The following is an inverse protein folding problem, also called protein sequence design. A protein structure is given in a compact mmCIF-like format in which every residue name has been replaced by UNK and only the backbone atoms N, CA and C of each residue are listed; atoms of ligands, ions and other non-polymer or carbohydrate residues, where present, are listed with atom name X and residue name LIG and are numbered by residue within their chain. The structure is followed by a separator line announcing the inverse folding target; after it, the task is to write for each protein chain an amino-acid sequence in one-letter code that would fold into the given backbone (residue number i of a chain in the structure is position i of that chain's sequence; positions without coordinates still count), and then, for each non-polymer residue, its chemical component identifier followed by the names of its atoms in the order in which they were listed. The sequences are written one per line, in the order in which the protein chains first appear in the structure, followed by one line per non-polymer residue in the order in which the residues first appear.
data_IF_313537869529
#
_entry.id   IF_313537869529
#
_cell.length_a   1.000
_cell.length_b   1.000
_cell.length_c   1.000
_cell.angle_alpha   90.00
_cell.angle_beta   90.00
_cell.angle_gamma   90.00
#
_symmetry.space_group_name_H-M   'P 1'
#
loop_
_entity.id
_entity.type
_entity.pdbx_description
1 polymer ?
#
# COMPACT_ATOMS: atom_id res chain seq x y z
N UNK A 1 -6.41 -0.88 1.32
CA UNK A 1 -7.03 -0.83 0.38
C UNK A 1 -6.15 -1.24 -1.04
N UNK A 2 -4.97 -1.61 -1.04
CA UNK A 2 -3.91 -2.21 -1.70
C UNK A 2 -4.48 -3.61 -2.08
N UNK A 3 -5.15 -4.64 -1.03
CA UNK A 3 -5.70 -6.03 -1.44
C UNK A 3 -6.52 -5.79 -2.08
N UNK A 4 -7.94 -4.92 -1.42
CA UNK A 4 -8.69 -4.63 -2.90
C UNK A 4 -8.90 -4.29 -4.44
N UNK A 5 -7.60 -3.33 -4.81
CA UNK A 5 -7.20 -3.73 -5.67
C UNK A 5 -6.54 -4.74 -6.52
N UNK A 6 -5.59 -5.39 -6.00
CA UNK A 6 -5.19 -6.74 -6.30
C UNK A 6 -5.89 -7.61 -6.44
N UNK A 7 -6.90 -7.90 -5.66
CA UNK A 7 -7.78 -8.66 -6.06
C UNK A 7 -9.15 -8.71 -7.11
N UNK A 8 -9.15 -7.23 -7.29
CA UNK A 8 -10.00 -6.66 -8.70
C UNK A 8 -8.65 -7.01 -9.44
N UNK A 9 -7.88 -6.99 -9.71
CA UNK A 9 -7.19 -7.02 -11.12
C UNK A 9 -6.97 -9.07 -11.11
N UNK A 10 -7.05 -9.67 -10.34
CA UNK A 10 -6.93 -10.90 -10.58
C UNK A 10 -8.34 -11.65 -11.02
N UNK A 11 -9.73 -10.84 -10.28
CA UNK A 11 -11.08 -10.95 -11.08
C UNK A 11 -11.06 -10.60 -12.21
N UNK A 12 -10.87 -9.80 -12.69
CA UNK A 12 -10.45 -9.45 -14.29
C UNK A 12 -9.31 -10.53 -14.69
N UNK A 13 -8.71 -11.20 -14.54
CA UNK A 13 -8.09 -12.48 -15.25
C UNK A 13 -6.50 -11.05 -15.68
N UNK A 14 -6.40 -10.12 -15.04
CA UNK A 14 -5.27 -9.13 -15.28
C UNK A 14 -3.88 -9.43 -14.30
N UNK A 15 -4.27 -10.29 -13.35
CA UNK A 15 -3.35 -10.70 -12.67
C UNK A 15 -3.09 -12.04 -12.02
N UNK A 16 -2.25 -13.14 -11.84
CA UNK A 16 -2.38 -14.14 -11.37
C UNK A 16 -1.90 -14.20 -9.98
N UNK A 17 -2.73 -14.70 -9.06
CA UNK A 17 -1.91 -14.18 -7.74
C UNK A 17 -0.32 -15.23 -7.18
N UNK A 18 -0.60 -16.27 -7.72
CA UNK A 18 0.13 -17.06 -7.43
C UNK A 18 1.99 -17.11 -8.65
N UNK A 19 1.35 -16.18 -9.62
CA UNK A 19 2.74 -15.48 -10.11
C UNK A 19 3.89 -14.67 -9.78
N UNK A 20 5.00 -15.03 -10.26
CA UNK A 20 6.43 -14.18 -9.54
C UNK A 20 5.55 -12.67 -9.81
N UNK A 21 6.31 -11.87 -8.81
CA UNK A 21 6.02 -10.37 -9.00
C UNK A 21 6.68 -10.02 -10.49
N UNK A 22 8.18 -10.70 -10.55
CA UNK A 22 8.20 -10.22 -11.41
C UNK A 22 8.18 -10.35 -13.08
N UNK A 23 6.98 -11.46 -13.18
CA UNK A 23 6.25 -11.12 -14.36
C UNK A 23 5.46 -9.41 -14.58
N UNK A 24 5.21 -8.61 -13.53
CA UNK A 24 4.78 -7.74 -13.92
C UNK A 24 5.90 -6.14 -13.68
N UNK A 25 6.54 -6.72 -13.02
CA UNK A 25 7.74 -5.74 -12.41
C UNK A 25 9.00 -6.76 -12.78
N UNK A 26 9.90 -7.06 -14.09
CA UNK A 26 10.83 -7.38 -14.12
C UNK A 26 12.02 -7.17 -13.27
N UNK A 27 12.54 -5.73 -12.88
CA UNK A 27 13.48 -5.14 -12.18
C UNK A 27 13.44 -5.88 -10.76
N UNK A 28 12.18 -6.43 -10.43
CA UNK A 28 12.13 -6.59 -8.96
C UNK A 28 12.77 -7.89 -8.80
N UNK A 29 12.71 -8.44 -10.08
CA UNK A 29 13.72 -10.39 -9.54
C UNK A 29 15.46 -10.13 -8.99
N UNK A 30 15.55 -8.81 -8.69
CA UNK A 30 17.43 -8.54 -8.42
C UNK A 30 17.62 -9.46 -6.99
N UNK A 31 18.65 -9.29 -6.70
CA UNK A 31 18.88 -10.03 -5.32
C UNK A 31 17.80 -10.87 -4.50
N UNK A 32 17.83 -11.53 -5.13
CA UNK A 32 17.23 -12.88 -4.46
C UNK A 32 15.59 -13.21 -4.88
N UNK A 33 14.88 -11.99 -5.05
CA UNK A 33 13.75 -11.86 -5.22
C UNK A 33 12.61 -12.75 -6.55
N UNK A 34 13.59 -13.27 -7.34
CA UNK A 34 12.11 -13.79 -8.81
C UNK A 34 11.64 -14.81 -8.78
N UNK A 35 11.84 -15.55 -7.14
CA UNK A 35 10.32 -16.15 -7.15
C UNK A 35 9.35 -16.19 -6.12
N UNK A 36 9.50 -14.41 -5.50
CA UNK A 36 8.56 -13.94 -4.96
C UNK A 36 7.13 -13.54 -5.82
N UNK A 37 5.87 -14.20 -5.22
CA UNK A 37 4.89 -14.55 -5.74
C UNK A 37 4.04 -13.04 -5.35
N UNK A 38 2.74 -12.30 -6.09
CA UNK A 38 1.97 -11.91 -5.23
C UNK A 38 1.32 -12.74 -3.99
N UNK A 39 0.77 -13.34 -3.64
CA UNK A 39 0.84 -14.01 -2.21
C UNK A 39 1.51 -13.49 -1.31
N UNK A 40 2.81 -14.00 -1.69
CA UNK A 40 3.79 -13.45 -0.67
C UNK A 40 4.23 -11.73 -0.12
N UNK A 41 3.68 -11.29 -1.15
CA UNK A 41 3.14 -9.29 -0.80
C UNK A 41 2.19 -9.66 -0.26
N UNK A 42 0.95 -10.05 -0.23
CA UNK A 42 -0.12 -10.05 0.21
C UNK A 42 0.07 -10.69 1.64
N UNK A 43 0.54 -11.82 1.71
CA UNK A 43 0.81 -12.38 3.40
C UNK A 43 1.24 -11.34 3.88
N UNK A 44 2.65 -10.74 3.41
CA UNK A 44 3.19 -10.14 4.50
C UNK A 44 4.43 -11.26 4.59
N UNK A 45 4.98 -12.31 3.84
CA UNK A 45 5.92 -13.14 3.97
C UNK A 45 7.34 -12.87 2.77
N UNK A 46 7.01 -11.63 1.49
CA UNK A 46 8.29 -11.48 0.51
C UNK A 46 9.80 -10.56 1.53
N UNK A 47 9.57 -11.14 3.03
CA UNK A 47 11.08 -10.36 3.49
C UNK A 47 11.40 -8.59 3.31
N UNK A 48 10.49 -7.89 2.94
CA UNK A 48 10.62 -6.89 2.85
C UNK A 48 9.56 -5.82 3.63
N UNK A 49 9.94 -6.14 4.82
CA UNK A 49 9.17 -5.21 5.63
C UNK A 49 9.42 -4.28 6.02
N UNK A 50 10.67 -3.26 5.44
CA UNK A 50 10.92 -1.98 5.54
C UNK A 50 12.00 -1.31 4.44
N UNK A 51 11.96 -0.36 4.22
CA UNK A 51 13.42 0.34 2.89
C UNK A 51 14.81 0.00 3.46
N UNK A 52 15.72 -0.07 2.75
CA UNK A 52 17.23 -0.37 2.93
C UNK A 52 17.20 0.50 3.60
N UNK A 53 16.85 1.58 3.63
CA UNK A 53 17.68 2.92 4.15
C UNK A 53 16.56 3.78 4.91
N UNK A 54 16.69 4.40 5.22
CA UNK A 54 15.80 5.95 6.01
C UNK A 54 15.45 6.53 5.05
N UNK A 55 14.39 7.28 4.71
CA UNK A 55 13.89 8.18 3.91
C UNK A 55 13.56 9.33 4.69
N UNK A 56 13.86 10.57 3.89
CA UNK A 56 12.58 11.89 4.48
C UNK A 56 11.19 11.93 4.21
N UNK A 57 10.45 12.84 4.44
CA UNK A 57 8.90 13.07 4.42
C UNK A 57 8.77 13.33 2.81
N UNK A 58 9.66 13.54 2.19
CA UNK A 58 9.66 14.45 0.84
C UNK A 58 10.74 13.41 -0.42
N UNK A 59 11.66 12.36 0.61
CA UNK A 59 11.86 11.54 -0.42
C UNK A 59 10.65 10.61 -0.47
N UNK A 60 10.14 10.02 0.75
CA UNK A 60 9.10 9.13 0.43
C UNK A 60 7.70 9.49 -0.29
N UNK A 61 7.12 10.96 -0.58
CA UNK A 61 6.51 11.11 -1.96
C UNK A 61 7.29 11.03 -3.17
N UNK A 62 8.05 10.60 -3.53
CA UNK A 62 9.10 10.06 -4.89
C UNK A 62 8.80 8.75 -4.82
N UNK A 63 7.49 8.33 -5.80
CA UNK A 63 7.05 6.93 -6.28
C UNK A 63 8.39 6.27 -6.50
N UNK A 64 9.01 6.59 -7.59
CA UNK A 64 10.09 5.69 -7.99
C UNK A 64 11.23 5.59 -7.36
N UNK A 65 11.78 6.74 -6.85
CA UNK A 65 12.81 6.50 -5.42
C UNK A 65 12.25 5.24 -4.74
N UNK A 66 11.15 5.64 -4.32
CA UNK A 66 10.61 4.26 -2.97
C UNK A 66 10.67 2.63 -4.38
N UNK A 67 10.03 2.81 -4.88
CA UNK A 67 9.81 1.33 -5.61
C UNK A 67 11.55 1.12 -5.97
N UNK A 68 12.76 1.56 -6.39
CA UNK A 68 13.53 1.28 -7.17
C UNK A 68 14.58 0.92 -5.60
N UNK A 69 13.97 1.34 -4.33
CA UNK A 69 14.77 0.83 -3.17
C UNK A 69 14.16 -0.36 -3.29
N UNK A 70 13.14 -0.47 -3.25
CA UNK A 70 12.10 -2.08 -3.28
C UNK A 70 13.06 -3.10 -4.13
N UNK A 71 13.09 -2.48 -4.91
CA UNK A 71 13.82 -3.38 -6.25
C UNK A 71 15.21 -3.81 -6.24
N UNK A 72 15.96 -2.77 -5.36
CA UNK A 72 17.45 -3.06 -5.25
C UNK A 72 17.74 -3.99 -3.96
N UNK A 73 16.79 -3.95 -2.93
CA UNK A 73 17.21 -4.93 -1.77
C UNK A 73 16.84 -5.96 -1.91
N UNK A 74 18.13 -6.73 -0.86
CA UNK A 74 18.11 -7.98 -0.34
C UNK A 74 16.66 -8.71 0.90
N UNK A 75 16.19 -9.31 0.40
CA UNK A 75 15.00 -9.65 1.28
C UNK A 75 15.49 -9.97 2.74
N UNK A 76 14.89 -9.84 3.89
CA UNK A 76 15.65 -10.06 5.26
C UNK A 76 15.45 -11.41 5.37
N UNK A 77 14.75 -12.01 5.17
CA UNK A 77 14.52 -13.58 5.39
C UNK A 77 14.18 -14.28 3.99
N UNK A 78 14.13 -15.78 3.72
CA UNK A 78 14.16 -16.43 2.52
C UNK A 78 12.56 -16.57 2.35
N UNK A 79 12.03 -15.44 1.48
CA UNK A 79 10.65 -15.44 0.80
C UNK A 79 9.54 -16.28 0.81
N UNK A 80 8.35 -16.55 1.79
CA UNK A 80 7.01 -17.73 2.01
C UNK A 80 7.66 -18.26 3.41
N UNK A 81 8.91 -18.11 3.96
CA UNK A 81 9.53 -19.43 5.11
C UNK A 81 8.49 -18.28 6.39
N UNK A 82 8.46 -16.91 6.39
CA UNK A 82 8.29 -16.39 7.58
C UNK A 82 6.75 -15.02 7.37
N UNK A 83 6.89 -14.51 8.23
CA UNK A 83 5.27 -13.41 8.20
C UNK A 83 6.10 -12.18 8.77
N UNK A 84 6.24 -10.82 8.04
CA UNK A 84 7.22 -9.96 9.08
C UNK A 84 5.51 -8.59 8.78
N UNK A 85 5.29 -7.88 9.46
CA UNK A 85 4.36 -6.87 8.80
C UNK A 85 5.54 -6.16 7.99
N UNK A 86 4.81 -5.92 6.83
CA UNK A 86 5.46 -4.75 5.79
C UNK A 86 4.52 -3.57 5.72
N UNK A 87 5.21 -2.86 7.06
CA UNK A 87 4.11 -1.14 7.40
C UNK A 87 3.75 -0.55 6.44
N UNK A 88 4.96 0.18 5.77
CA UNK A 88 4.47 0.70 4.64
C UNK A 88 4.95 0.12 3.19
N UNK A 89 5.74 -0.51 3.19
CA UNK A 89 6.13 -1.19 1.49
C UNK A 89 5.33 -1.28 0.96
N UNK A 90 4.63 -2.70 1.92
CA UNK A 90 3.32 -3.59 1.10
C UNK A 90 2.45 -2.46 -0.18
N UNK A 91 1.97 -1.18 0.59
CA UNK A 91 1.92 0.11 -0.39
C UNK A 91 2.23 0.25 -1.77
N UNK A 92 3.65 0.28 -1.59
CA UNK A 92 5.09 0.55 -2.53
C UNK A 92 4.48 -0.93 -3.86
N UNK A 93 4.88 -2.10 -2.64
CA UNK A 93 5.20 -3.27 -3.69
C UNK A 93 4.00 -3.48 -4.46
N UNK A 94 2.40 -4.01 -3.83
CA UNK A 94 1.10 -3.78 -4.85
C UNK A 94 1.19 -2.67 -5.43
N UNK A 95 1.14 -1.60 -4.92
CA UNK A 95 0.77 -0.34 -5.95
C UNK A 95 1.87 -0.23 -7.18
N UNK A 96 2.82 -0.50 -7.25
CA UNK A 96 3.64 -0.58 -8.79
C UNK A 96 3.11 -2.02 -9.36
N UNK A 97 3.35 -3.08 -8.81
CA UNK A 97 2.23 -4.21 -9.73
C UNK A 97 0.77 -3.30 -10.46
N UNK A 98 0.36 -2.92 -9.49
CA UNK A 98 -1.13 -2.33 -10.33
C UNK A 98 -0.97 -1.15 -11.21
N UNK A 99 0.42 -0.31 -10.91
CA UNK A 99 0.93 0.70 -11.65
C UNK A 99 1.43 0.33 -13.59
N UNK A 100 2.06 -1.33 -13.13
CA UNK A 100 2.23 -1.63 -14.30
C UNK A 100 1.63 -2.77 -15.06
N UNK A 101 0.51 -2.97 -14.69
CA UNK A 101 -0.14 -3.76 -15.16
C UNK A 101 -1.06 -2.61 -15.93
N UNK A 102 -1.68 -1.28 -15.15
CA UNK A 102 -2.19 -0.61 -16.16
C UNK A 102 -2.02 0.59 -16.87
N UNK A 103 -0.34 1.28 -16.66
CA UNK A 103 -0.28 1.98 -16.79
C UNK A 103 -0.48 3.41 -16.14
N UNK A 104 -1.08 3.60 -15.10
CA UNK A 104 -1.92 4.49 -14.30
C UNK A 104 -1.10 4.61 -13.36
N UNK A 105 -1.06 5.84 -12.18
CA UNK A 105 -0.81 6.12 -11.08
C UNK A 105 -1.93 5.25 -10.21
N UNK A 106 -1.02 4.87 -8.85
CA UNK A 106 -2.49 3.93 -8.39
C UNK A 106 -3.36 4.52 -7.69
N UNK A 107 -3.04 5.93 -7.16
CA UNK A 107 -4.39 7.00 -6.13
C UNK A 107 -5.16 6.89 -8.23
N UNK A 108 -5.15 7.30 -8.78
CA UNK A 108 -6.07 7.19 -10.11
C UNK A 108 -6.61 6.14 -10.54
N UNK A 109 -5.76 5.13 -10.67
CA UNK A 109 -6.66 3.68 -10.73
C UNK A 109 -7.54 3.26 -9.67
N UNK A 110 -7.06 3.56 -8.54
CA UNK A 110 -7.78 3.52 -7.12
C UNK A 110 -9.48 3.85 -7.00
N UNK A 111 -9.01 5.01 -7.47
CA UNK A 111 -10.18 6.49 -7.03
C UNK A 111 -11.28 5.53 -8.83
N UNK A 112 -10.84 5.47 -9.79
CA UNK A 112 -11.23 4.72 -11.33
C UNK A 112 -12.44 3.89 -10.76
N UNK A 113 -11.27 3.01 -10.40
CA UNK A 113 -12.14 1.20 -10.39
C UNK A 113 -12.48 1.34 -8.69
N UNK A 114 -12.39 1.73 -7.72
CA UNK A 114 -12.58 0.88 -6.65
C UNK A 114 -13.67 1.98 -6.11
N UNK A 115 -13.14 3.57 -5.78
CA UNK A 115 -13.65 4.09 -5.16
C UNK A 115 -14.93 4.68 -5.20
N UNK A 116 -14.86 5.53 -6.94
CA UNK A 116 -16.16 6.11 -6.97
C UNK A 116 -17.01 4.53 -8.09
N UNK A 117 -17.24 3.63 -8.40
CA UNK A 117 -18.18 2.86 -9.07
C UNK A 117 -18.83 2.22 -7.51
N UNK A 118 -18.13 1.95 -6.07
CA UNK A 118 -18.50 2.21 -4.64
C UNK A 118 -19.06 3.22 -4.36
N UNK A 119 -19.14 4.38 -4.71
CA UNK A 119 -19.62 5.68 -3.65
C UNK A 119 -18.89 5.87 -2.53
N UNK A 120 -17.59 5.61 -2.68
CA UNK A 120 -16.62 5.70 -1.54
C UNK A 120 -15.76 6.64 -2.07
N UNK A 121 -15.87 8.06 -0.51
CA UNK A 121 -15.33 9.15 -0.31
C UNK A 121 -14.15 8.58 0.29
N UNK A 122 -12.83 8.00 -0.50
CA UNK A 122 -11.81 7.18 -0.14
C UNK A 122 -10.95 7.82 -1.28
N UNK A 123 -9.33 8.37 -0.59
CA UNK A 123 -8.75 8.94 -1.58
C UNK A 123 -6.91 8.25 -1.39
N UNK A 124 -6.26 7.98 -2.35
CA UNK A 124 -4.90 8.15 -2.25
C UNK A 124 -4.00 8.65 -3.44
N UNK A 125 -3.88 9.80 -2.73
CA UNK A 125 -3.31 10.90 -3.24
C UNK A 125 -4.39 11.66 -3.45
N UNK A 126 -4.44 12.83 -2.57
CA UNK A 126 -5.81 14.33 -2.95
C UNK A 126 -5.56 14.79 -3.95
N UNK A 127 -6.51 15.02 -4.73
CA UNK A 127 -6.52 16.23 -5.60
C UNK A 127 -6.56 17.48 -4.91
N UNK A 128 -6.12 18.65 -5.33
CA UNK A 128 -5.58 19.58 -4.98
C UNK A 128 -7.01 20.40 -4.41
N UNK A 129 -8.59 19.88 -4.96
CA UNK A 129 -9.64 20.55 -4.88
C UNK A 129 -10.18 20.11 -3.39
N UNK A 130 -9.68 18.88 -3.30
CA UNK A 130 -9.91 18.07 -2.12
C UNK A 130 -9.21 18.21 -0.83
N UNK A 131 -8.29 19.41 -0.75
CA UNK A 131 -7.53 19.47 0.64
C UNK A 131 -8.32 20.25 1.05
N UNK A 132 -9.39 20.95 1.08
CA UNK A 132 -9.62 21.88 2.10
C UNK A 132 -11.12 20.92 2.48
N UNK A 133 -11.01 19.85 2.43
CA UNK A 133 -12.23 18.69 2.96
C UNK A 133 -11.47 17.83 3.84
N UNK A 134 -10.53 18.47 4.19
CA UNK A 134 -9.77 16.89 4.69
C UNK A 134 -9.24 18.01 6.62
N UNK A 135 -9.92 17.09 7.72
CA UNK A 135 -9.41 17.73 8.78
C UNK A 135 -8.36 17.37 9.33
N UNK A 136 -7.49 18.22 10.31
CA UNK A 136 -6.39 18.11 10.59
C UNK A 136 -6.26 16.91 11.52
N UNK A 137 -4.81 16.10 11.48
CA UNK A 137 -4.98 15.54 12.91
C UNK A 137 -4.14 15.98 14.03
N UNK A 138 -5.19 15.95 15.02
CA UNK A 138 -4.22 17.02 16.45
C UNK A 138 -3.53 16.29 16.92
N UNK A 139 -2.58 16.15 17.53
CA UNK A 139 -1.37 16.07 17.88
C UNK A 139 -1.40 16.15 19.97
N UNK A 140 -1.74 15.05 20.48
CA UNK A 140 -1.85 14.90 21.79
C UNK A 140 -0.30 15.23 22.23
N UNK A 141 -0.28 16.57 22.72
CA UNK A 141 1.18 17.13 23.02
C UNK A 141 1.46 16.58 24.75
N UNK A 142 0.63 16.20 25.37
CA UNK A 142 0.63 15.60 26.88
C UNK A 142 0.87 13.85 26.70
N UNK A 143 1.28 13.30 25.38
CA UNK A 143 2.10 12.00 25.28
C UNK A 143 3.56 12.01 25.49
N UNK A 144 4.45 12.06 26.03
CA UNK A 144 5.47 11.84 25.94
C UNK A 144 6.15 11.04 24.90
N UNK A 145 7.20 11.45 23.93
CA UNK A 145 7.63 10.59 23.19
C UNK A 145 7.05 9.67 22.37
N UNK A 146 6.54 9.66 20.77
CA UNK A 146 6.86 8.55 20.27
C UNK A 146 7.10 7.09 20.69
N UNK A 147 6.15 5.93 20.89
CA UNK A 147 6.63 4.63 20.87
C UNK A 147 7.54 4.16 20.36
N UNK A 148 8.09 4.97 19.45
CA UNK A 148 9.43 3.98 18.44
C UNK A 148 10.40 4.99 18.85
N UNK A 149 10.50 6.10 19.63
CA UNK A 149 11.58 6.94 19.49
C UNK A 149 12.96 6.31 20.37
N UNK A 150 12.97 5.14 20.87
CA UNK A 150 13.73 4.67 21.42
C UNK A 150 14.22 2.85 21.15
N UNK A 151 13.87 2.41 19.72
CA UNK A 151 14.12 1.40 19.45
C UNK A 151 15.67 1.25 18.34
N UNK A 152 15.72 0.04 19.08
CA UNK A 152 17.12 -0.49 19.00
C UNK A 152 17.14 -0.58 17.12
N UNK A 153 18.11 0.04 16.27
CA UNK A 153 18.18 0.14 15.15
C UNK A 153 17.90 -1.30 14.52
N UNK A 154 18.60 -2.07 15.33
CA UNK A 154 18.47 -3.53 14.28
C UNK A 154 17.16 -3.86 14.62
N UNK A 155 16.62 -3.75 15.14
CA UNK A 155 14.73 -4.27 15.70
C UNK A 155 14.39 -4.65 14.54
N UNK A 156 13.60 -5.50 14.50
CA UNK A 156 12.62 -5.84 12.72
C UNK A 156 11.47 -4.68 13.23
N UNK A 157 11.32 -4.33 14.40
CA UNK A 157 10.80 -3.41 15.04
C UNK A 157 10.44 -1.57 14.07
N UNK A 158 11.99 -1.47 14.42
CA UNK A 158 12.50 -0.26 13.80
C UNK A 158 12.67 -0.32 12.21
N UNK A 159 13.42 -1.34 11.54
CA UNK A 159 12.90 -1.69 10.38
C UNK A 159 11.75 -1.66 10.04
N UNK A 160 10.66 -1.70 10.30
CA UNK A 160 9.33 -1.86 9.45
C UNK A 160 8.79 -0.45 9.92
N UNK A 161 9.01 0.24 10.92
CA UNK A 161 8.52 2.19 11.75
C UNK A 161 9.65 2.70 11.35
N UNK A 162 11.17 2.85 11.25
CA UNK A 162 11.94 3.64 11.31
C UNK A 162 12.52 4.07 9.74
N UNK A 163 11.84 3.14 9.17
CA UNK A 163 12.66 3.64 7.64
C UNK A 163 11.83 4.92 6.91
N UNK A 164 10.51 4.86 7.46
CA UNK A 164 9.81 5.93 7.03
C UNK A 164 9.51 7.07 7.61
N UNK A 165 10.08 8.12 6.93
CA UNK A 165 10.23 9.49 7.68
C UNK A 165 9.09 10.47 7.94
N UNK A 166 8.05 9.22 7.72
CA UNK A 166 6.78 10.18 8.71
C UNK A 166 6.61 10.97 10.02
N UNK A 167 6.64 12.22 9.67
CA UNK A 167 6.21 12.98 11.28
C UNK A 167 4.94 12.86 11.55
N UNK A 168 4.57 13.26 12.04
CA UNK A 168 2.61 13.60 12.24
C UNK A 168 2.90 14.68 11.54
N UNK A 169 3.24 15.63 11.49
CA UNK A 169 3.47 17.13 11.02
C UNK A 169 2.82 17.03 9.19
N UNK A 170 4.02 16.00 8.84
CA UNK A 170 3.73 16.39 7.76
C UNK A 170 2.50 15.40 7.21
N UNK A 171 1.70 15.19 7.73
CA UNK A 171 0.12 14.71 7.54
C UNK A 171 -0.47 14.97 6.91
N UNK A 172 -0.28 16.63 8.30
CA UNK A 172 -1.19 17.97 7.50
C UNK A 172 -0.64 18.80 6.36
N UNK A 173 0.30 18.14 5.85
CA UNK A 173 0.68 19.13 5.06
C UNK A 173 0.27 18.84 3.67
N UNK A 174 0.15 19.55 2.66
CA UNK A 174 -0.24 18.97 1.17
C UNK A 174 0.16 18.42 0.50
N UNK A 175 1.53 18.38 0.66
CA UNK A 175 2.40 17.51 -0.13
C UNK A 175 2.17 16.03 0.70
N UNK A 176 1.79 15.54 1.79
CA UNK A 176 1.54 14.71 1.94
C UNK A 176 0.61 13.99 1.62
N UNK A 177 -0.71 15.05 1.63
CA UNK A 177 -1.78 14.78 1.15
C UNK A 177 -1.97 14.40 -0.24
N UNK A 178 -1.11 14.87 -0.87
CA UNK A 178 -1.03 14.62 -2.62
C UNK A 178 -0.29 13.86 -2.80
N UNK A 179 0.79 13.35 -1.95
CA UNK A 179 1.76 12.28 -1.95
C UNK A 179 0.71 10.96 -2.17
N UNK A 180 0.65 9.81 -2.98
CA UNK A 180 0.26 8.36 -3.49
C UNK A 180 1.67 7.30 -2.12
N UNK A 181 1.44 7.28 -0.97
CA UNK A 181 1.71 5.95 -0.28
C UNK A 181 0.61 5.44 0.37
N UNK A 182 -0.02 3.92 0.02
CA UNK A 182 -1.28 3.69 -0.29
C UNK A 182 -0.95 3.36 1.09
N UNK A 183 0.01 2.56 1.54
CA UNK A 183 -0.29 1.91 3.21
C UNK A 183 -0.81 3.15 4.24
N UNK A 184 -0.65 3.81 4.33
CA UNK A 184 -0.11 5.04 5.71
C UNK A 184 -1.00 6.31 5.57
N UNK A 185 -1.77 6.62 4.17
CA UNK A 185 -1.91 8.29 3.81
C UNK A 185 -3.70 7.80 3.12
N UNK A 186 -4.52 7.42 3.27
CA UNK A 186 -5.78 6.55 2.92
C UNK A 186 -6.61 8.08 3.81
N UNK A 187 -6.84 8.88 2.43
CA UNK A 187 -8.15 9.81 3.04
C UNK A 187 -9.68 9.48 3.00
N UNK A 188 -10.31 9.41 4.21
CA UNK A 188 -11.55 9.29 3.65
C UNK A 188 -12.66 9.29 5.19
N UNK A 189 -13.41 8.50 5.49
CA UNK A 189 -14.31 8.17 6.32
C UNK A 189 -14.74 6.93 6.67
N UNK A 190 -15.49 6.53 7.81
CA UNK A 190 -15.60 4.96 8.11
C UNK A 190 -16.73 4.17 6.95
N UNK A 191 -17.59 5.55 6.74
CA UNK A 191 -18.47 5.03 5.32
C UNK A 191 -17.81 4.28 4.08
N UNK A 192 -16.70 5.03 3.55
CA UNK A 192 -16.37 4.93 2.86
C UNK A 192 -15.46 3.52 2.90
N UNK A 193 -15.04 3.65 4.28
CA UNK A 193 -13.90 2.46 4.60
C UNK A 193 -14.80 0.97 4.33
N UNK A 194 -16.24 1.09 5.05
CA UNK A 194 -17.11 0.21 4.57
C UNK A 194 -17.54 -0.33 3.51
N UNK A 195 -17.67 0.89 2.26
CA UNK A 195 -18.18 0.54 1.38
C UNK A 195 -17.40 0.51 0.49
N UNK A 196 -15.44 0.31 0.05
CA UNK A 196 -14.79 -0.14 -0.19
C UNK A 196 -14.46 -1.58 0.02
N UNK A 197 -14.89 -2.22 1.28
CA UNK A 197 -14.66 -3.67 1.96
C UNK A 197 -15.78 -4.61 2.11
N UNK A 198 -17.03 -3.80 2.04
CA UNK A 198 -18.29 -4.52 2.10
C UNK A 198 -18.32 -6.01 0.88
N UNK A 199 -17.55 -5.44 -0.31
CA UNK A 199 -17.53 -6.61 -1.35
C UNK A 199 -17.03 -7.56 -1.33
N UNK A 200 -15.97 -7.76 -0.09
CA UNK A 200 -15.22 -8.85 0.62
C UNK A 200 -15.87 -9.59 1.21
N UNK A 201 -16.60 -9.12 2.12
CA UNK A 201 -17.92 -9.95 2.62
C UNK A 201 -19.49 -10.34 2.30
N UNK A 202 -19.64 -10.08 1.34
CA UNK A 202 -21.28 -10.35 0.38
C UNK A 202 -20.56 -10.69 -1.28
N UNK A 203 -19.94 -12.05 -0.95
CA UNK A 203 -19.95 -12.79 -2.56
C UNK A 203 -19.53 -11.71 -3.87
N UNK A 204 -18.58 -10.19 -3.17
CA UNK A 204 -18.37 -9.38 -3.99
C UNK A 204 -19.47 -8.38 -4.79
N UNK A 205 -20.51 -8.30 -4.03
CA UNK A 205 -21.76 -7.29 -3.72
C UNK A 205 -21.28 -6.23 -2.80
N UNK A 206 -21.34 -5.05 -3.27
CA UNK A 206 -21.00 -4.02 -2.15
C UNK A 206 -22.37 -2.72 -2.59
N UNK A 207 -23.44 -2.79 -1.62
CA UNK A 207 -24.31 -2.15 -1.81
C UNK A 207 -25.55 -2.85 -3.25
N UNK A 208 -25.36 -2.29 -4.18
CA UNK A 208 -26.44 -2.16 -5.09
C UNK A 208 -25.51 -2.70 -6.25
N UNK A 209 -24.24 -2.60 -5.77
CA UNK A 209 -22.83 -2.53 -7.70
C UNK A 209 -22.62 -4.25 -7.12
N UNK A 210 -22.18 -4.50 -8.00
CA UNK A 210 -21.52 -6.44 -8.35
C UNK A 210 -20.25 -5.73 -8.83
N UNK A 211 -19.34 -5.92 -7.61
CA UNK A 211 -18.21 -5.13 -8.11
C UNK A 211 -16.75 -6.68 -8.48
N UNK A 212 -17.23 -7.47 -8.02
CA UNK A 212 -16.41 -8.43 -8.96
C UNK A 212 -17.03 -9.66 -9.08
N UNK A 213 -16.72 -10.74 -10.28
CA UNK A 213 -17.50 -12.05 -9.96
C UNK A 213 -17.14 -13.01 -9.12
N UNK A 214 -16.70 -12.64 -8.38
CA UNK A 214 -16.70 -14.41 -7.30
C UNK A 214 -15.68 -15.54 -8.03
N UNK A 215 -14.65 -15.25 -8.67
CA UNK A 215 -13.75 -15.81 -8.90
C UNK A 215 -12.67 -16.55 -7.64
N UNK A 216 -12.24 -15.42 -7.04
CA UNK A 216 -11.78 -15.98 -5.67
C UNK A 216 -12.63 -16.87 -4.57
N UNK A 217 -13.55 -17.45 -4.50
CA UNK A 217 -13.95 -17.90 -3.44
C UNK A 217 -14.36 -19.26 -4.10
N UNK A 218 -14.14 -19.55 -5.18
CA UNK A 218 -13.43 -21.22 -5.73
C UNK A 218 -11.87 -22.17 -5.57
N UNK A 219 -10.80 -20.71 -5.19
CA UNK A 219 -9.46 -21.26 -4.96
C UNK A 219 -9.49 -21.89 -3.35
#
# INVERSE_FOLDING_TARGET
MTFISTLLLADRGELDLYAPVADYWPEFAENGKAGITITNLLSHSAGLPGFSRQFSAEELYDWDLAVSDLANQTPLWEPGTQSGYHGVTQGFLLGEVVRRITGQSYGSWFRENVAEPLGADFHIGLLEQDLSRVADILQDTSADASPFANLDPESMTAKVFGGAGSSRDAANSAAWRQAEIPAINGHGNARSVVRAQSALANDGLAFDTQFWGGAFYEC
#
